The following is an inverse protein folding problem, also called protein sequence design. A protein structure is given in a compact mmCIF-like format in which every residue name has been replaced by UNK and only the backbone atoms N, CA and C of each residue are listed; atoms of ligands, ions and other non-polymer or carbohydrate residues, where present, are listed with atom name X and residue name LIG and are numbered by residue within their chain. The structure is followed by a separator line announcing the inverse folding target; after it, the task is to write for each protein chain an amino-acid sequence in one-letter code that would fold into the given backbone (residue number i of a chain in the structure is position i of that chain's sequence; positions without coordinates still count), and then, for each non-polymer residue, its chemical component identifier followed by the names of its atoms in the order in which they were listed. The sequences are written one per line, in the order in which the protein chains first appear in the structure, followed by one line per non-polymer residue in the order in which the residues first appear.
data_IF_561470414649
#
_entry.id   IF_561470414649
#
_cell.length_a   1.000
_cell.length_b   1.000
_cell.length_c   1.000
_cell.angle_alpha   90.00
_cell.angle_beta   90.00
_cell.angle_gamma   90.00
#
_symmetry.space_group_name_H-M   'P 1'
#
loop_
_entity.id
_entity.type
_entity.pdbx_description
1 polymer ?
#
# COMPACT_ATOMS: atom_id res chain seq x y z
N UNK A 1 -6.13 -34.21 -44.92
CA UNK A 1 -5.06 -32.91 -45.55
C UNK A 1 -5.47 -30.91 -45.16
N UNK A 2 -4.69 -30.33 -44.52
CA UNK A 2 -5.86 -29.40 -44.33
C UNK A 2 -4.30 -27.92 -44.97
N UNK A 3 -4.80 -27.36 -46.18
CA UNK A 3 -3.78 -26.21 -46.64
C UNK A 3 -3.91 -25.05 -46.53
N UNK A 4 -2.43 -24.33 -46.43
CA UNK A 4 -2.34 -23.29 -45.80
C UNK A 4 -2.39 -22.20 -47.19
N UNK A 5 -2.91 -21.37 -47.17
CA UNK A 5 -2.10 -20.19 -48.13
C UNK A 5 -2.71 -18.77 -47.24
N UNK A 6 -1.80 -17.70 -48.10
CA UNK A 6 -1.47 -16.09 -47.96
C UNK A 6 -1.66 -15.35 -48.87
N UNK A 7 -1.64 -14.14 -48.72
CA UNK A 7 -1.53 -13.10 -48.06
C UNK A 7 -2.16 -11.51 -47.90
N UNK A 8 -2.58 -10.83 -47.26
CA UNK A 8 -2.23 -9.33 -47.27
C UNK A 8 -1.97 -8.43 -46.35
N UNK A 9 -1.27 -7.37 -46.82
CA UNK A 9 -0.53 -6.56 -45.66
C UNK A 9 -1.03 -4.98 -46.83
N UNK A 10 -0.86 -3.56 -45.70
CA UNK A 10 -1.06 -2.88 -46.05
C UNK A 10 -2.65 -1.89 -46.10
N UNK A 11 -2.53 -0.85 -44.93
CA UNK A 11 -3.18 -0.07 -45.06
C UNK A 11 -3.05 1.20 -43.82
N UNK A 12 -1.80 1.53 -44.32
CA UNK A 12 -0.92 2.45 -42.95
C UNK A 12 -1.86 3.80 -43.10
N UNK A 13 -2.44 4.25 -42.12
CA UNK A 13 -3.23 5.48 -42.29
C UNK A 13 -2.53 6.28 -41.10
N UNK A 14 -1.23 7.03 -42.02
CA UNK A 14 -0.50 7.52 -40.98
C UNK A 14 -1.23 9.37 -41.18
N UNK A 15 -1.40 9.49 -39.61
CA UNK A 15 -1.69 10.79 -38.77
C UNK A 15 -1.89 11.09 -37.57
N UNK A 16 -0.47 11.45 -37.31
CA UNK A 16 -0.06 12.65 -37.73
C UNK A 16 -0.32 13.89 -37.34
N UNK A 17 -1.50 14.13 -36.98
CA UNK A 17 -2.32 15.10 -36.68
C UNK A 17 -1.53 15.46 -34.74
N UNK A 18 -0.53 16.64 -35.49
CA UNK A 18 -0.64 18.11 -33.84
C UNK A 18 -1.42 18.02 -33.41
N UNK A 19 -2.36 17.33 -32.58
CA UNK A 19 -3.13 18.10 -31.66
C UNK A 19 -3.13 19.43 -31.32
N UNK A 20 -3.69 20.35 -32.23
CA UNK A 20 -3.75 22.07 -32.03
C UNK A 20 -4.50 21.88 -30.43
N UNK A 21 -3.89 22.96 -29.78
CA UNK A 21 -4.91 23.48 -28.21
C UNK A 21 -6.03 23.66 -28.35
N UNK A 22 -6.22 23.61 -29.32
CA UNK A 22 -8.38 24.06 -30.04
C UNK A 22 -8.34 22.21 -30.03
N UNK A 23 -8.18 21.99 -30.53
CA UNK A 23 -8.21 20.15 -30.94
C UNK A 23 -8.51 19.33 -29.35
N UNK A 24 -7.50 19.36 -28.47
CA UNK A 24 -7.69 18.71 -26.80
C UNK A 24 -8.69 19.79 -26.13
N UNK A 25 -9.07 21.25 -26.84
CA UNK A 25 -10.06 21.60 -25.84
C UNK A 25 -11.42 21.07 -26.32
N UNK A 26 -11.72 21.03 -27.69
CA UNK A 26 -12.78 20.10 -28.19
C UNK A 26 -13.57 18.60 -27.70
N UNK A 27 -11.84 18.00 -27.53
CA UNK A 27 -12.03 16.41 -26.76
C UNK A 27 -11.96 16.68 -25.57
N UNK A 28 -11.79 18.02 -24.59
CA UNK A 28 -11.80 17.86 -23.23
C UNK A 28 -13.05 18.14 -22.77
N UNK A 29 -14.12 19.01 -23.19
CA UNK A 29 -15.07 19.47 -23.08
C UNK A 29 -16.46 19.42 -24.13
N UNK A 30 -16.77 19.00 -25.60
CA UNK A 30 -17.26 18.33 -26.46
C UNK A 30 -17.68 16.56 -25.70
N UNK A 31 -18.67 16.55 -25.79
CA UNK A 31 -19.53 15.32 -25.50
C UNK A 31 -18.94 14.24 -27.69
N UNK A 32 -19.75 13.04 -27.15
CA UNK A 32 -18.90 12.65 -28.23
C UNK A 32 -20.21 12.66 -29.53
N UNK A 33 -20.90 13.69 -29.13
CA UNK A 33 -22.49 13.60 -29.84
C UNK A 33 -21.99 15.08 -30.38
N UNK A 34 -20.95 15.54 -30.11
CA UNK A 34 -21.14 16.82 -30.46
C UNK A 34 -21.36 17.92 -29.61
N UNK A 35 -22.07 18.07 -28.74
CA UNK A 35 -22.76 18.95 -27.35
C UNK A 35 -21.49 19.42 -26.76
N UNK A 36 -21.52 20.41 -25.99
CA UNK A 36 -20.51 21.54 -25.15
C UNK A 36 -20.57 20.45 -23.78
N UNK A 37 -19.99 20.40 -22.77
CA UNK A 37 -20.61 19.75 -20.92
C UNK A 37 -21.15 21.21 -20.24
N UNK A 38 -20.77 22.57 -21.05
CA UNK A 38 -21.92 23.49 -20.57
C UNK A 38 -23.02 23.58 -20.64
N UNK A 39 -23.56 22.44 -21.60
CA UNK A 39 -25.26 22.38 -22.14
C UNK A 39 -25.53 21.65 -20.81
N UNK A 40 -25.02 20.97 -19.77
CA UNK A 40 -25.02 19.98 -18.85
C UNK A 40 -25.41 20.72 -17.44
N UNK A 41 -24.55 21.99 -17.68
CA UNK A 41 -24.72 22.96 -16.35
C UNK A 41 -25.58 24.17 -16.52
N UNK A 42 -25.60 24.22 -17.67
CA UNK A 42 -27.04 25.38 -18.34
C UNK A 42 -27.95 24.59 -17.92
N UNK A 43 -28.23 23.29 -18.31
CA UNK A 43 -29.40 22.91 -18.05
C UNK A 43 -29.95 22.72 -16.28
N UNK A 44 -28.85 22.06 -15.45
CA UNK A 44 -28.88 22.19 -13.95
C UNK A 44 -29.07 24.03 -13.62
N UNK A 45 -28.82 24.94 -14.79
CA UNK A 45 -29.17 26.49 -14.00
C UNK A 45 -30.28 26.49 -14.48
N UNK A 46 -30.71 26.15 -15.41
CA UNK A 46 -32.56 26.41 -15.90
C UNK A 46 -33.27 25.65 -15.32
N UNK A 47 -32.96 24.45 -14.39
CA UNK A 47 -33.91 23.61 -13.71
C UNK A 47 -33.75 24.33 -12.18
N UNK A 48 -32.75 24.68 -11.98
CA UNK A 48 -32.56 25.19 -10.59
C UNK A 48 -33.81 27.07 -10.44
N UNK A 49 -33.38 27.74 -11.58
CA UNK A 49 -34.28 29.05 -11.83
C UNK A 49 -35.97 28.62 -11.58
N UNK A 50 -36.19 27.53 -12.45
CA UNK A 50 -37.90 27.21 -12.71
C UNK A 50 -37.97 26.63 -11.62
N UNK A 51 -37.23 25.59 -10.63
CA UNK A 51 -37.40 25.93 -9.40
C UNK A 51 -37.67 26.91 -8.15
N UNK A 52 -36.51 27.65 -8.37
CA UNK A 52 -36.88 28.96 -7.49
C UNK A 52 -38.22 29.79 -8.05
N UNK A 53 -38.14 29.81 -8.78
CA UNK A 53 -40.05 30.77 -9.53
C UNK A 53 -41.29 29.67 -8.69
N UNK A 54 -40.97 28.37 -8.74
CA UNK A 54 -42.18 27.41 -7.86
C UNK A 54 -42.21 27.77 -6.51
N UNK A 55 -40.88 27.99 -5.79
CA UNK A 55 -40.92 28.12 -4.33
C UNK A 55 -41.64 29.53 -4.09
N UNK A 56 -40.84 30.44 -4.90
CA UNK A 56 -41.60 32.18 -4.35
C UNK A 56 -43.06 31.97 -4.63
N UNK A 57 -43.36 31.33 -5.50
CA UNK A 57 -45.17 30.86 -5.70
C UNK A 57 -45.77 30.25 -4.30
N UNK A 58 -44.78 29.72 -3.47
CA UNK A 58 -45.16 28.54 -2.73
C UNK A 58 -45.52 29.87 -1.24
N UNK A 59 -44.66 30.26 -1.13
CA UNK A 59 -44.22 31.36 -0.46
C UNK A 59 -44.75 32.72 -0.03
N UNK A 60 -45.39 32.68 -0.81
CA UNK A 60 -46.40 34.00 -1.31
C UNK A 60 -47.81 33.59 -0.12
N UNK A 61 -47.84 32.48 0.21
CA UNK A 61 -49.18 31.84 0.42
C UNK A 61 -48.89 30.98 1.99
N UNK A 62 -48.02 30.77 2.68
CA UNK A 62 -48.09 30.95 3.92
C UNK A 62 -46.72 31.16 4.43
N UNK A 63 -46.63 31.86 5.70
CA UNK A 63 -45.80 32.53 6.63
C UNK A 63 -44.95 31.80 7.61
N UNK A 64 -44.00 32.08 7.83
CA UNK A 64 -43.18 31.80 8.88
C UNK A 64 -42.25 30.62 9.09
N UNK A 65 -41.90 30.03 8.01
CA UNK A 65 -40.68 28.93 7.59
C UNK A 65 -39.43 29.73 7.46
N UNK A 66 -38.01 29.62 8.70
CA UNK A 66 -36.54 30.33 8.52
C UNK A 66 -35.83 29.52 7.12
N UNK A 67 -35.62 30.69 6.23
CA UNK A 67 -34.66 29.62 5.16
C UNK A 67 -33.72 28.88 5.61
N UNK A 68 -32.85 29.58 6.93
CA UNK A 68 -32.14 28.82 7.19
C UNK A 68 -32.30 27.11 7.87
N UNK A 69 -33.23 26.90 8.42
CA UNK A 69 -34.09 25.66 8.64
C UNK A 69 -33.50 24.86 7.47
N UNK A 70 -34.28 24.92 6.36
CA UNK A 70 -34.24 24.50 4.90
C UNK A 70 -33.02 23.96 4.62
N UNK A 71 -32.18 24.92 4.52
CA UNK A 71 -30.41 24.66 3.93
C UNK A 71 -29.92 23.74 4.92
N UNK A 72 -29.89 24.01 6.15
CA UNK A 72 -29.58 22.33 6.80
C UNK A 72 -30.55 21.22 7.15
N UNK A 73 -31.15 21.13 6.50
CA UNK A 73 -32.05 20.15 6.71
C UNK A 73 -31.97 19.42 5.52
N UNK A 74 -32.20 20.22 4.42
CA UNK A 74 -31.52 19.66 2.99
C UNK A 74 -30.06 18.81 2.86
N UNK A 75 -28.99 19.86 3.46
CA UNK A 75 -27.45 19.06 4.08
C UNK A 75 -27.17 18.24 4.98
N UNK A 76 -28.48 18.33 6.06
CA UNK A 76 -28.34 16.69 6.71
C UNK A 76 -28.99 15.94 5.80
N UNK A 77 -29.97 15.66 5.20
CA UNK A 77 -30.49 14.60 4.43
C UNK A 77 -29.74 14.47 3.07
N UNK A 78 -29.17 15.26 2.67
CA UNK A 78 -27.95 14.77 1.48
C UNK A 78 -26.88 13.95 2.05
N UNK A 79 -26.74 14.71 2.95
CA UNK A 79 -24.76 14.10 3.86
C UNK A 79 -24.92 13.05 4.65
N UNK A 80 -26.07 13.09 5.48
CA UNK A 80 -26.06 12.23 6.90
C UNK A 80 -26.59 11.02 6.50
N UNK A 81 -27.38 10.32 5.58
CA UNK A 81 -28.22 9.21 5.40
C UNK A 81 -27.27 7.58 4.98
N UNK A 82 -26.27 7.80 3.54
CA UNK A 82 -25.90 6.40 3.72
C UNK A 82 -24.59 6.15 3.61
N UNK A 83 -23.35 7.49 3.97
CA UNK A 83 -22.13 7.15 3.68
C UNK A 83 -21.46 7.02 5.03
N UNK A 84 -22.21 7.70 6.34
CA UNK A 84 -21.87 7.43 7.49
C UNK A 84 -21.48 5.99 8.18
N UNK A 85 -22.30 4.97 7.93
CA UNK A 85 -22.37 3.68 8.20
C UNK A 85 -21.41 2.86 7.39
N UNK A 86 -21.04 3.33 6.23
CA UNK A 86 -20.18 2.25 5.15
C UNK A 86 -18.67 2.95 5.65
N UNK A 87 -18.97 3.70 6.11
CA UNK A 87 -16.73 4.25 6.22
C UNK A 87 -16.44 3.83 7.77
N UNK A 88 -17.46 3.88 8.75
CA UNK A 88 -16.74 3.46 9.72
C UNK A 88 -16.46 1.73 9.92
N UNK A 89 -16.99 0.79 9.54
CA UNK A 89 -16.29 -0.49 9.17
C UNK A 89 -14.98 -0.34 8.50
N UNK A 90 -14.64 0.05 7.38
CA UNK A 90 -13.78 0.10 7.21
C UNK A 90 -12.18 0.51 7.70
N UNK A 91 -12.18 1.40 8.48
CA UNK A 91 -11.10 1.87 9.51
C UNK A 91 -10.93 1.22 10.56
N UNK A 92 -11.89 0.50 11.13
CA UNK A 92 -11.66 -0.59 12.32
C UNK A 92 -10.93 -1.66 11.59
N UNK A 93 -11.25 -2.03 10.27
CA UNK A 93 -10.38 -3.08 9.57
C UNK A 93 -9.10 -2.95 8.96
N UNK A 94 -9.09 -1.78 8.66
CA UNK A 94 -8.00 -1.58 8.41
C UNK A 94 -6.63 -0.93 9.40
N UNK A 95 -7.39 -0.91 10.85
CA UNK A 95 -6.46 -0.50 11.52
C UNK A 95 -5.92 -2.09 12.44
N UNK A 96 -7.24 -2.78 12.43
CA UNK A 96 -6.76 -4.14 12.81
C UNK A 96 -5.58 -5.29 11.91
N UNK A 97 -5.81 -4.74 10.38
CA UNK A 97 -4.60 -5.58 9.56
C UNK A 97 -3.07 -4.83 10.15
N UNK A 98 -3.31 -3.59 10.24
CA UNK A 98 -2.15 -2.64 10.82
C UNK A 98 -1.45 -3.54 11.92
N UNK A 99 -2.13 -3.65 12.81
CA UNK A 99 -2.01 -4.34 14.58
C UNK A 99 -1.34 -5.55 13.83
N UNK A 100 -2.34 -6.71 13.31
CA UNK A 100 -1.64 -8.05 13.09
C UNK A 100 -0.18 -7.89 12.40
N UNK A 101 0.12 -7.21 11.35
CA UNK A 101 1.51 -6.59 10.98
C UNK A 101 2.46 -6.30 11.63
N UNK A 102 2.27 -5.42 12.85
CA UNK A 102 2.89 -4.81 13.93
C UNK A 102 3.46 -6.45 14.60
N UNK A 103 2.38 -7.34 15.01
CA UNK A 103 2.27 -8.38 15.96
C UNK A 103 3.19 -9.50 14.94
N UNK A 104 3.01 -9.59 13.77
CA UNK A 104 4.04 -10.30 12.81
C UNK A 104 5.29 -10.10 12.65
N UNK A 105 5.83 -8.67 12.64
CA UNK A 105 7.27 -8.14 12.54
C UNK A 105 7.46 -8.07 13.94
N UNK A 106 7.21 -8.12 15.34
CA UNK A 106 7.69 -8.37 16.51
C UNK A 106 7.75 -9.55 16.53
N UNK A 107 6.99 -10.96 16.14
CA UNK A 107 7.40 -12.32 16.53
C UNK A 107 8.18 -13.01 15.69
N UNK A 108 8.49 -11.80 14.25
CA UNK A 108 9.98 -12.29 13.43
C UNK A 108 10.91 -11.80 13.65
N UNK A 109 11.12 -10.37 14.59
CA UNK A 109 12.20 -10.16 14.96
C UNK A 109 12.76 -10.79 16.47
N UNK A 110 11.54 -11.28 17.69
CA UNK A 110 11.64 -11.56 18.24
C UNK A 110 12.91 -13.16 17.97
N UNK A 111 11.86 -13.92 16.63
CA UNK A 111 12.74 -14.99 16.34
C UNK A 111 14.00 -15.00 15.94
N UNK A 112 14.57 -13.71 15.48
CA UNK A 112 15.42 -13.54 14.47
C UNK A 112 16.56 -13.24 15.84
N UNK A 113 16.47 -12.85 16.96
CA UNK A 113 17.22 -12.20 18.19
C UNK A 113 17.56 -12.98 18.87
N UNK A 114 16.48 -14.28 19.37
CA UNK A 114 16.55 -15.77 19.72
C UNK A 114 17.53 -16.87 19.25
N UNK A 115 17.01 -16.94 17.30
CA UNK A 115 18.42 -17.86 16.77
C UNK A 115 19.55 -16.54 16.74
N UNK A 116 20.39 -15.14 16.46
CA UNK A 116 21.03 -15.08 17.01
C UNK A 116 21.83 -15.02 18.54
N UNK A 117 21.54 -15.15 19.31
CA UNK A 117 21.45 -15.36 20.91
C UNK A 117 21.87 -17.27 21.19
N UNK A 118 21.71 -18.10 20.53
CA UNK A 118 21.43 -19.33 20.25
C UNK A 118 23.25 -19.54 19.14
N UNK A 119 23.17 -19.09 18.02
CA UNK A 119 24.19 -18.82 17.79
C UNK A 119 25.56 -18.57 18.44
N UNK A 120 25.25 -17.57 19.31
CA UNK A 120 26.36 -16.71 19.82
C UNK A 120 26.63 -17.65 20.98
N UNK A 121 26.13 -18.04 21.66
CA UNK A 121 26.29 -19.23 22.53
C UNK A 121 27.09 -20.62 22.27
N UNK A 122 26.41 -21.17 21.17
CA UNK A 122 27.06 -22.17 20.21
C UNK A 122 28.57 -21.81 19.65
N UNK A 123 29.00 -20.98 19.38
CA UNK A 123 30.24 -20.30 18.69
C UNK A 123 30.97 -19.73 20.26
N UNK A 124 30.61 -19.55 21.76
CA UNK A 124 31.69 -19.40 22.68
C UNK A 124 31.81 -21.09 23.50
N UNK A 125 30.52 -21.86 23.03
CA UNK A 125 30.86 -23.13 23.88
C UNK A 125 32.16 -24.08 22.81
N UNK A 126 31.95 -23.68 21.54
CA UNK A 126 32.47 -24.27 20.46
C UNK A 126 34.29 -23.74 21.23
N UNK A 127 34.55 -22.23 20.63
CA UNK A 127 36.14 -21.57 21.09
C UNK A 127 36.53 -22.03 22.69
N UNK A 128 35.27 -22.42 23.61
CA UNK A 128 35.57 -22.84 24.44
C UNK A 128 36.52 -24.29 24.94
N UNK A 129 35.75 -25.30 23.96
CA UNK A 129 36.19 -26.45 23.74
C UNK A 129 37.26 -26.80 22.85
N UNK A 130 37.62 -25.60 22.29
CA UNK A 130 38.79 -25.50 20.95
C UNK A 130 39.92 -25.62 22.08
N UNK A 131 39.88 -24.33 23.08
CA UNK A 131 40.51 -23.32 24.23
C UNK A 131 41.26 -25.21 24.75
N UNK A 132 40.14 -25.94 25.62
CA UNK A 132 40.75 -26.57 26.18
C UNK A 132 41.61 -28.16 25.13
N UNK A 133 41.15 -28.26 24.60
CA UNK A 133 41.65 -29.17 23.43
C UNK A 133 43.18 -28.75 23.54
N UNK A 134 43.41 -27.69 23.22
CA UNK A 134 44.87 -26.86 23.03
C UNK A 134 45.61 -26.94 24.12
N UNK A 135 44.94 -26.49 25.11
CA UNK A 135 45.72 -26.62 26.85
C UNK A 135 45.99 -27.95 26.90
N UNK A 136 45.04 -28.70 27.09
CA UNK A 136 45.37 -29.80 26.89
C UNK A 136 46.84 -30.97 26.21
N UNK A 137 46.62 -30.86 24.83
CA UNK A 137 47.88 -30.99 23.72
C UNK A 137 49.26 -30.07 24.46
N UNK A 138 48.89 -29.16 24.86
CA UNK A 138 50.38 -28.53 25.94
C UNK A 138 50.66 -29.19 26.92
N UNK A 139 49.91 -29.47 27.43
CA UNK A 139 49.82 -30.39 28.85
C UNK A 139 51.05 -31.56 28.14
N UNK A 140 49.79 -32.84 27.49
CA UNK A 140 50.47 -33.59 27.07
C UNK A 140 51.97 -33.84 25.96
N UNK A 141 52.21 -32.47 25.48
CA UNK A 141 54.10 -32.15 24.92
C UNK A 141 54.91 -31.70 25.95
N UNK A 142 54.43 -31.11 27.35
CA UNK A 142 54.89 -31.36 28.21
C UNK A 142 55.63 -32.07 28.98
N UNK A 143 54.49 -32.91 28.95
CA UNK A 143 54.83 -34.33 29.76
C UNK A 143 55.46 -35.06 29.00
N UNK A 144 55.60 -35.24 28.13
CA UNK A 144 56.40 -35.81 26.78
C UNK A 144 57.69 -35.60 26.86
N UNK A 145 58.13 -34.47 26.96
CA UNK A 145 59.25 -33.19 26.83
C UNK A 145 60.16 -33.48 28.79
N UNK A 146 59.46 -33.54 29.40
CA UNK A 146 60.33 -33.77 30.75
C UNK A 146 60.58 -35.10 30.59
N UNK A 147 59.12 -36.19 30.28
CA UNK A 147 60.24 -37.64 30.42
C UNK A 147 61.25 -38.28 29.23
N UNK A 148 61.66 -37.37 27.85
CA UNK A 148 62.84 -37.96 27.20
C UNK A 148 63.84 -36.86 28.15
N UNK A 149 63.79 -36.44 28.78
CA UNK A 149 65.11 -34.97 29.35
C UNK A 149 65.43 -35.63 30.96
N UNK A 150 64.32 -37.17 31.40
CA UNK A 150 64.93 -37.60 32.26
C UNK A 150 65.54 -38.87 31.61
N UNK A 151 65.07 -39.84 30.86
CA UNK A 151 65.57 -40.36 30.16
C UNK A 151 67.28 -40.54 29.70
N UNK A 152 67.23 -38.98 29.27
CA UNK A 152 68.69 -38.57 28.77
C UNK A 152 69.66 -38.66 30.01
N UNK A 153 69.04 -37.86 31.60
CA UNK A 153 69.80 -37.97 32.40
C UNK A 153 70.67 -38.93 33.50
N UNK A 154 69.47 -40.22 32.75
CA UNK A 154 70.07 -41.44 33.52
C UNK A 154 70.35 -42.41 32.44
N UNK A 155 70.90 -42.11 31.23
CA UNK A 155 71.91 -42.89 30.68
C UNK A 155 73.63 -41.86 30.29
N UNK A 156 73.90 -41.06 31.39
CA UNK A 156 74.97 -41.36 31.89
C UNK A 156 75.38 -41.63 33.25
#
# INVERSE_FOLDING_TARGET
MAGSKSFACVAKAESGQKVGRLHLFDITHRRKDGSLMISEAGEIMEKLKDKKAKYEAITSSDSSVNLEDIDNRIISEVLGSESSQQYMPLRSQAQAAVQRLRDQIAQMQASKVEQISQLRAEVAAREVEQSRKYDELQLQLWSIMKMFQQSQKTSS
#
